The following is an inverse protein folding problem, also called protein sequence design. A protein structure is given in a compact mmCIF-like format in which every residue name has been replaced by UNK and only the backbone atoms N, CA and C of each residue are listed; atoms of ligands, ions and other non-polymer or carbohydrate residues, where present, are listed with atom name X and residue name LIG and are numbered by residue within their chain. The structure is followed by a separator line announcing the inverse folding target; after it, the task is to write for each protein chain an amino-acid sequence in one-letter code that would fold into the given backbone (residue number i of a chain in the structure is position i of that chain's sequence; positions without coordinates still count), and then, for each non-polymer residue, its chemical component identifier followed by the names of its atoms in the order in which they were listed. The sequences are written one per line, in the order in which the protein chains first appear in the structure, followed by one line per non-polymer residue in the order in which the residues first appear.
data_IF_268186865964
#
_entry.id   IF_268186865964
#
_cell.length_a   1.000
_cell.length_b   1.000
_cell.length_c   1.000
_cell.angle_alpha   90.00
_cell.angle_beta   90.00
_cell.angle_gamma   90.00
#
_symmetry.space_group_name_H-M   'P 1'
#
loop_
_entity.id
_entity.type
_entity.pdbx_description
1 polymer ?
#
# COMPACT_ATOMS: atom_id res chain seq x y z
N UNK A 1 4.98 27.53 -38.71
CA UNK A 1 5.25 26.57 -37.59
C UNK A 1 4.58 27.09 -36.14
N UNK A 2 3.43 26.53 -35.86
CA UNK A 2 2.51 27.35 -34.14
C UNK A 2 3.15 26.77 -32.86
N UNK A 3 3.23 27.41 -32.48
CA UNK A 3 3.84 26.88 -31.01
C UNK A 3 2.57 26.17 -30.15
N UNK A 4 2.81 25.04 -30.40
CA UNK A 4 1.75 23.89 -29.34
C UNK A 4 1.69 24.27 -27.80
N UNK A 5 0.51 24.85 -27.74
CA UNK A 5 0.37 25.23 -26.23
C UNK A 5 1.17 24.05 -25.19
N UNK A 6 1.59 24.75 -23.81
CA UNK A 6 1.72 23.37 -22.97
C UNK A 6 1.27 22.43 -22.49
N UNK A 7 -0.17 22.80 -22.50
CA UNK A 7 -1.10 22.35 -22.25
C UNK A 7 -1.65 21.31 -23.40
N UNK A 8 -1.34 21.04 -24.31
CA UNK A 8 -1.97 20.08 -25.22
C UNK A 8 -1.23 19.08 -25.22
N UNK A 9 0.25 19.59 -24.99
CA UNK A 9 1.84 18.42 -24.79
C UNK A 9 1.80 18.02 -23.52
N UNK A 10 1.03 18.60 -22.78
CA UNK A 10 0.91 17.41 -21.00
C UNK A 10 -0.69 16.58 -21.42
N UNK A 11 -1.65 16.71 -22.02
CA UNK A 11 -2.51 15.98 -21.91
C UNK A 11 -2.38 14.35 -22.68
N UNK A 12 -1.80 14.65 -23.85
CA UNK A 12 -0.92 13.80 -24.66
C UNK A 12 -0.20 12.90 -23.97
N UNK A 13 0.85 12.96 -23.29
CA UNK A 13 1.81 12.36 -22.80
C UNK A 13 0.87 12.12 -21.64
N UNK A 14 0.52 12.26 -20.69
CA UNK A 14 -0.39 12.03 -19.78
C UNK A 14 -1.10 10.04 -19.66
N UNK A 15 -1.62 10.41 -20.87
CA UNK A 15 -2.47 9.30 -21.18
C UNK A 15 -1.68 7.96 -21.37
N UNK A 16 -0.76 8.58 -22.11
CA UNK A 16 0.28 7.69 -22.46
C UNK A 16 1.17 6.45 -21.98
N UNK A 17 2.11 7.55 -20.37
CA UNK A 17 2.34 7.31 -19.11
C UNK A 17 1.41 6.38 -18.52
N UNK A 18 0.01 6.91 -18.00
CA UNK A 18 -0.78 6.53 -17.02
C UNK A 18 -1.12 4.64 -17.59
N UNK A 19 -1.33 4.83 -18.85
CA UNK A 19 -1.38 3.17 -19.74
C UNK A 19 -0.33 2.54 -19.35
N UNK A 20 0.76 2.91 -19.65
CA UNK A 20 1.62 1.70 -19.42
C UNK A 20 2.04 1.15 -18.08
N UNK A 21 1.85 2.62 -17.23
CA UNK A 21 2.25 2.72 -15.38
C UNK A 21 0.90 1.37 -15.23
N UNK A 22 -0.54 1.47 -15.63
CA UNK A 22 -1.71 0.52 -15.24
C UNK A 22 -1.02 -0.51 -15.73
N UNK A 23 -0.67 -0.75 -16.80
CA UNK A 23 -0.02 -2.26 -17.53
C UNK A 23 1.31 -2.74 -16.63
N UNK A 24 1.97 -1.96 -15.78
CA UNK A 24 3.25 -2.33 -15.10
C UNK A 24 2.71 -2.96 -14.28
N UNK A 25 1.53 -2.37 -13.44
CA UNK A 25 1.09 -2.62 -12.12
C UNK A 25 0.20 -3.80 -12.39
N UNK A 26 -0.52 -4.41 -13.74
CA UNK A 26 -0.94 -5.62 -14.11
C UNK A 26 -0.21 -6.73 -13.72
N UNK A 27 0.70 -6.07 -14.70
CA UNK A 27 1.90 -7.09 -14.43
C UNK A 27 2.59 -7.58 -13.22
N UNK A 28 2.75 -6.49 -12.75
CA UNK A 28 3.09 -6.65 -10.96
C UNK A 28 2.50 -7.46 -10.06
N UNK A 29 0.99 -6.95 -10.50
CA UNK A 29 -0.10 -7.82 -9.75
C UNK A 29 -0.28 -9.30 -9.96
N UNK A 30 -0.05 -9.42 -11.28
CA UNK A 30 -0.67 -10.85 -11.71
C UNK A 30 0.56 -12.31 -11.58
N UNK A 31 2.04 -11.38 -11.44
CA UNK A 31 3.35 -12.06 -11.38
C UNK A 31 3.09 -12.14 -9.32
N UNK A 32 2.84 -11.05 -8.70
CA UNK A 32 2.46 -10.89 -7.36
C UNK A 32 1.30 -12.24 -6.54
N UNK A 33 0.23 -12.50 -7.77
CA UNK A 33 -0.30 -13.74 -7.27
C UNK A 33 -0.15 -14.88 -6.86
N UNK A 34 0.83 -15.04 -8.17
CA UNK A 34 1.63 -16.81 -7.96
C UNK A 34 2.72 -16.15 -7.34
N UNK A 35 2.97 -15.89 -6.53
CA UNK A 35 4.52 -15.77 -5.97
C UNK A 35 4.07 -14.67 -4.32
N UNK A 36 3.17 -15.11 -3.63
CA UNK A 36 2.89 -14.15 -2.92
C UNK A 36 3.87 -14.39 -1.69
N UNK A 37 4.55 -15.46 -0.99
CA UNK A 37 5.26 -15.24 0.08
C UNK A 37 6.59 -14.73 -0.68
N UNK A 38 7.00 -14.45 -2.29
CA UNK A 38 7.69 -13.35 -2.43
C UNK A 38 7.86 -12.20 -2.57
N UNK A 39 6.30 -11.76 -2.19
CA UNK A 39 5.83 -10.09 -1.97
C UNK A 39 6.15 -9.97 -0.77
N UNK A 40 5.42 -11.07 0.12
CA UNK A 40 5.32 -10.73 1.22
C UNK A 40 7.05 -10.48 1.81
N UNK A 41 8.07 -10.77 1.38
CA UNK A 41 8.73 -11.32 2.01
C UNK A 41 9.79 -9.87 1.45
N UNK A 42 9.56 -9.31 0.07
CA UNK A 42 9.93 -8.35 -0.41
C UNK A 42 9.37 -6.87 0.38
N UNK A 43 8.00 -7.11 1.19
CA UNK A 43 7.42 -5.74 1.54
C UNK A 43 8.26 -5.99 3.04
N UNK A 44 8.49 -7.07 3.73
CA UNK A 44 9.35 -7.32 5.18
C UNK A 44 10.86 -6.47 4.73
N UNK A 45 11.55 -7.03 3.62
CA UNK A 45 12.81 -6.58 3.45
C UNK A 45 13.17 -4.79 3.29
N UNK A 46 11.59 -4.58 2.37
CA UNK A 46 11.65 -2.98 2.07
C UNK A 46 11.48 -1.70 3.28
N UNK A 47 10.16 -2.80 4.37
CA UNK A 47 9.99 -1.84 5.49
C UNK A 47 11.06 -2.24 6.23
N UNK A 48 11.86 -3.06 6.63
CA UNK A 48 12.94 -3.08 7.57
C UNK A 48 14.20 -2.16 7.44
N UNK A 49 14.55 -2.13 6.08
CA UNK A 49 15.28 -1.17 5.33
C UNK A 49 15.15 -0.02 5.52
N UNK A 50 13.81 0.92 5.78
CA UNK A 50 13.17 1.82 5.67
C UNK A 50 13.83 2.68 7.78
N UNK A 51 13.11 1.57 8.78
CA UNK A 51 13.58 1.71 9.50
C UNK A 51 14.50 1.37 10.56
N UNK A 52 15.85 0.44 9.74
CA UNK A 52 17.30 0.62 9.60
C UNK A 52 17.63 2.39 9.16
N UNK A 53 17.21 2.97 8.16
CA UNK A 53 17.97 3.63 7.32
C UNK A 53 16.97 5.44 8.63
N UNK A 54 15.87 5.19 8.62
CA UNK A 54 15.39 6.11 9.49
C UNK A 54 16.19 6.16 10.94
N UNK A 55 16.35 5.14 12.00
CA UNK A 55 16.94 4.98 12.92
C UNK A 55 18.46 5.12 12.77
N UNK A 56 18.94 5.41 11.52
CA UNK A 56 20.52 6.16 11.44
C UNK A 56 20.86 7.45 11.28
N UNK A 57 19.48 8.04 10.83
CA UNK A 57 19.33 9.22 10.24
C UNK A 57 18.91 9.65 11.70
N UNK A 58 17.88 9.45 12.37
CA UNK A 58 17.64 10.08 13.42
C UNK A 58 18.56 9.60 14.98
N UNK A 59 19.40 8.37 14.53
CA UNK A 59 20.71 8.58 15.30
C UNK A 59 21.71 9.93 15.42
N UNK A 60 22.06 10.49 13.97
CA UNK A 60 22.59 11.21 13.30
C UNK A 60 22.28 12.54 14.29
N UNK A 61 21.15 12.76 13.98
CA UNK A 61 20.10 13.56 14.67
C UNK A 61 20.63 14.23 16.33
N UNK A 62 20.14 12.85 17.09
CA UNK A 62 20.32 12.98 17.92
C UNK A 62 21.95 13.28 18.69
N UNK A 63 22.79 12.40 17.88
CA UNK A 63 23.77 12.68 18.55
C UNK A 63 24.73 14.30 17.85
N UNK A 64 24.05 15.32 16.91
CA UNK A 64 24.54 16.41 17.00
C UNK A 64 23.66 17.29 17.98
N UNK A 65 22.44 17.12 18.01
CA UNK A 65 21.59 18.03 18.94
C UNK A 65 21.44 18.05 20.59
N UNK A 66 21.61 16.41 20.90
CA UNK A 66 21.23 16.28 22.53
C UNK A 66 22.27 14.66 22.80
N UNK A 67 23.59 14.36 22.82
CA UNK A 67 23.92 12.90 22.68
C UNK A 67 23.97 12.85 24.26
N UNK A 68 23.51 13.85 25.11
CA UNK A 68 23.62 13.35 26.37
C UNK A 68 22.69 13.17 27.14
N UNK A 69 21.07 13.40 26.72
CA UNK A 69 19.76 12.60 26.82
C UNK A 69 20.05 11.27 26.65
N UNK A 70 19.53 10.49 27.35
CA UNK A 70 19.02 8.73 27.18
C UNK A 70 17.91 8.69 26.38
N UNK A 71 16.92 10.03 26.45
CA UNK A 71 15.58 9.73 26.11
C UNK A 71 15.30 10.17 24.65
N UNK A 72 16.32 10.99 24.04
CA UNK A 72 16.49 11.19 22.66
C UNK A 72 16.69 10.19 21.94
N UNK A 73 17.64 9.18 22.49
CA UNK A 73 18.07 7.93 21.89
C UNK A 73 17.00 6.74 21.66
N UNK A 74 15.89 6.34 22.52
CA UNK A 74 15.02 6.05 21.99
C UNK A 74 14.46 5.43 21.04
N UNK A 75 14.06 6.78 20.37
CA UNK A 75 13.23 6.56 18.87
C UNK A 75 14.28 5.80 17.93
N UNK A 76 15.59 6.61 17.59
CA UNK A 76 16.63 6.13 17.22
C UNK A 76 16.94 4.15 17.41
N UNK A 77 17.01 4.03 18.62
CA UNK A 77 17.28 2.57 18.96
C UNK A 77 15.94 1.83 19.15
N UNK A 78 14.87 2.01 18.64
CA UNK A 78 13.88 1.64 18.56
C UNK A 78 13.50 0.99 16.93
N UNK A 79 13.79 1.94 15.91
CA UNK A 79 13.54 1.76 14.74
C UNK A 79 14.87 0.91 14.33
N UNK A 80 16.24 1.33 14.68
CA UNK A 80 17.28 0.04 14.55
C UNK A 80 16.60 -1.04 14.61
N UNK A 81 16.72 -1.43 16.43
CA UNK A 81 16.18 -2.87 16.88
C UNK A 81 15.22 -3.78 15.79
N UNK A 82 13.97 -2.88 15.98
CA UNK A 82 12.66 -3.42 14.95
C UNK A 82 13.15 -3.79 13.43
N UNK A 83 13.80 -2.55 12.75
CA UNK A 83 14.20 -2.94 11.58
C UNK A 83 15.08 -3.97 11.24
N UNK A 84 16.15 -4.25 12.08
CA UNK A 84 17.05 -5.61 12.53
C UNK A 84 16.66 -6.51 12.95
N UNK A 85 15.89 -6.57 13.75
CA UNK A 85 14.68 -7.59 13.78
C UNK A 85 13.94 -8.38 12.93
N UNK A 86 13.06 -7.56 12.40
CA UNK A 86 12.37 -7.93 10.73
C UNK A 86 13.28 -8.41 9.76
N UNK A 87 14.57 -8.09 9.40
CA UNK A 87 15.78 -8.09 8.59
C UNK A 87 16.21 -9.66 8.95
N UNK A 88 16.48 -9.95 10.04
CA UNK A 88 17.19 -11.23 10.65
C UNK A 88 16.09 -12.21 10.84
N UNK A 89 14.99 -11.86 11.19
CA UNK A 89 14.07 -12.62 11.17
C UNK A 89 12.43 -12.33 10.35
N UNK A 90 12.38 -12.41 9.29
CA UNK A 90 11.55 -11.95 8.17
C UNK A 90 10.12 -13.04 8.58
N UNK A 91 10.30 -14.10 8.94
CA UNK A 91 9.13 -14.57 9.03
C UNK A 91 7.94 -14.13 10.10
N UNK A 92 8.62 -13.34 11.52
CA UNK A 92 8.29 -12.63 12.60
C UNK A 92 7.98 -11.47 12.02
N UNK A 93 8.79 -10.72 10.79
CA UNK A 93 8.71 -9.43 10.16
C UNK A 93 7.04 -9.19 9.57
N UNK A 94 6.89 -10.65 8.21
CA UNK A 94 5.98 -10.58 7.85
C UNK A 94 4.26 -11.17 9.21
N UNK A 95 5.02 -11.72 9.57
CA UNK A 95 3.83 -11.86 10.72
C UNK A 95 3.31 -10.20 11.54
N UNK A 96 4.22 -9.70 11.53
CA UNK A 96 3.73 -8.36 12.24
C UNK A 96 3.02 -7.41 11.39
N UNK A 97 3.69 -7.37 10.17
CA UNK A 97 3.11 -6.64 8.67
C UNK A 97 1.81 -7.06 8.66
N UNK A 98 0.95 -8.81 8.86
CA UNK A 98 0.30 -8.81 8.95
C UNK A 98 -0.79 -8.44 10.13
N UNK A 99 -0.63 -8.32 11.05
CA UNK A 99 -1.32 -7.82 12.15
C UNK A 99 -1.65 -6.28 11.95
N UNK A 100 -0.58 -5.33 10.66
CA UNK A 100 -0.89 -4.41 10.25
C UNK A 100 -2.07 -4.07 9.53
N UNK A 101 -1.73 -5.00 8.47
CA UNK A 101 -2.62 -5.32 7.47
C UNK A 101 -4.64 -5.47 8.24
N UNK A 102 -4.47 -6.37 9.09
CA UNK A 102 -5.53 -7.04 9.74
C UNK A 102 -6.10 -5.71 10.47
N UNK A 103 -5.61 -4.98 11.35
CA UNK A 103 -5.68 -3.72 11.94
C UNK A 103 -6.18 -2.85 10.62
N UNK A 104 -5.39 -2.44 9.61
CA UNK A 104 -5.80 -1.41 8.05
C UNK A 104 -7.48 -2.42 8.01
N UNK A 105 -7.48 -3.38 7.74
CA UNK A 105 -9.05 -3.99 7.35
C UNK A 105 -10.06 -3.62 7.95
N UNK A 106 -9.92 -3.76 9.38
CA UNK A 106 -10.58 -3.43 10.63
C UNK A 106 -10.86 -2.29 10.31
N UNK A 107 -10.17 -1.30 9.85
CA UNK A 107 -10.39 0.29 9.92
C UNK A 107 -11.20 0.91 8.54
N UNK A 108 -10.67 -0.07 7.34
CA UNK A 108 -11.58 -0.21 6.50
C UNK A 108 -13.10 -0.41 6.68
N UNK A 109 -13.42 -1.83 7.13
CA UNK A 109 -14.60 -2.40 7.88
C UNK A 109 -15.53 -1.04 8.13
N UNK A 110 -15.04 -0.61 9.57
CA UNK A 110 -15.79 0.27 10.14
C UNK A 110 -16.00 1.32 9.13
N UNK A 111 -15.14 2.29 8.67
CA UNK A 111 -15.09 3.52 7.67
C UNK A 111 -16.29 3.13 6.41
N UNK A 112 -15.99 1.97 6.27
CA UNK A 112 -17.15 1.67 5.03
C UNK A 112 -18.54 1.50 5.48
N UNK A 113 -18.68 1.36 6.60
CA UNK A 113 -20.20 0.92 7.28
C UNK A 113 -20.51 2.79 7.78
N UNK A 114 -19.28 3.33 8.31
CA UNK A 114 -19.54 4.70 8.69
C UNK A 114 -20.30 5.62 7.60
N UNK A 115 -19.49 5.27 6.40
CA UNK A 115 -19.18 6.12 4.73
C UNK A 115 -20.90 5.53 4.48
N UNK A 116 -21.04 4.53 4.46
CA UNK A 116 -22.46 3.58 4.26
C UNK A 116 -23.63 4.48 4.69
N UNK A 117 -23.71 4.82 6.28
CA UNK A 117 -24.81 5.27 6.92
C UNK A 117 -24.71 6.70 6.25
N UNK A 118 -23.35 7.32 5.95
CA UNK A 118 -23.87 9.18 6.08
C UNK A 118 -23.97 8.87 4.76
N UNK A 119 -23.68 8.61 3.77
CA UNK A 119 -24.65 8.87 2.17
C UNK A 119 -25.64 8.03 1.82
N UNK A 120 -26.25 6.89 2.78
CA UNK A 120 -27.98 6.65 2.28
C UNK A 120 -29.45 7.30 2.28
N UNK A 121 -29.70 7.49 1.46
CA UNK A 121 -29.83 6.67 0.55
C UNK A 121 -29.45 6.83 -0.91
N UNK A 122 -28.42 7.67 -0.87
CA UNK A 122 -27.94 7.89 -2.05
C UNK A 122 -27.08 6.54 -2.93
N UNK A 123 -26.90 6.76 -4.23
CA UNK A 123 -26.19 5.94 -4.99
C UNK A 123 -24.58 5.40 -4.64
N UNK A 124 -24.43 4.38 -4.15
CA UNK A 124 -23.45 3.58 -4.08
C UNK A 124 -23.60 3.85 -2.57
N UNK A 125 -24.58 3.21 -1.86
CA UNK A 125 -24.40 3.37 -0.54
C UNK A 125 -24.72 1.69 0.15
N UNK A 126 -24.84 0.77 -0.90
CA UNK A 126 -24.59 -0.54 -0.94
C UNK A 126 -24.04 -1.33 -0.96
N UNK A 127 -22.98 -0.78 -1.91
CA UNK A 127 -21.30 -0.80 -2.72
C UNK A 127 -20.72 -0.68 -1.08
N UNK A 128 -20.97 0.57 -0.25
CA UNK A 128 -20.04 0.18 0.71
C UNK A 128 -20.31 -0.66 1.97
N UNK A 129 -21.01 -0.67 2.24
CA UNK A 129 -22.12 -1.71 2.73
C UNK A 129 -21.42 -3.27 2.66
N UNK A 130 -21.22 -4.00 1.26
CA UNK A 130 -20.89 -4.72 1.03
C UNK A 130 -19.35 -4.64 0.97
N UNK A 131 -18.36 -3.65 0.37
CA UNK A 131 -16.89 -3.39 0.80
C UNK A 131 -16.55 -4.00 2.65
N UNK A 132 -17.25 -2.60 2.95
CA UNK A 132 -17.46 -3.15 5.01
C UNK A 132 -17.39 -4.61 5.32
N UNK A 133 -18.22 -5.48 4.86
CA UNK A 133 -18.67 -6.59 5.33
C UNK A 133 -17.23 -7.66 4.72
N UNK A 134 -16.67 -7.71 3.60
CA UNK A 134 -15.83 -7.91 2.49
C UNK A 134 -14.49 -7.64 3.65
N UNK A 135 -14.48 -6.97 3.52
CA UNK A 135 -12.56 -6.15 4.67
C UNK A 135 -13.16 -6.98 6.09
N UNK A 136 -14.02 -6.57 6.65
CA UNK A 136 -14.88 -6.93 8.35
C UNK A 136 -14.53 -8.70 7.89
N UNK A 137 -14.52 -9.48 7.24
CA UNK A 137 -14.76 -11.27 7.05
C UNK A 137 -12.80 -11.31 6.71
N UNK A 138 -12.37 -10.35 5.92
CA UNK A 138 -10.65 -10.61 5.74
C UNK A 138 -10.27 -10.47 6.76
N UNK A 139 -10.65 -9.44 7.71
CA UNK A 139 -9.46 -9.17 8.97
C UNK A 139 -10.40 -10.23 9.81
N UNK A 140 -10.95 -10.60 10.06
CA UNK A 140 -11.30 -12.05 11.02
C UNK A 140 -10.23 -13.25 10.34
N UNK A 141 -10.93 -13.55 9.12
CA UNK A 141 -9.74 -14.53 8.52
C UNK A 141 -8.62 -14.73 8.72
N UNK A 142 -8.07 -13.54 8.83
CA UNK A 142 -6.38 -12.80 8.75
C UNK A 142 -6.61 -13.29 10.29
N UNK A 143 -6.79 -12.74 11.13
CA UNK A 143 -6.67 -13.31 12.88
C UNK A 143 -6.96 -14.65 13.05
N UNK A 144 -7.63 -15.46 12.71
CA UNK A 144 -7.59 -16.65 12.69
C UNK A 144 -6.92 -17.19 12.18
N UNK A 145 -6.16 -17.27 11.45
CA UNK A 145 -4.65 -17.84 10.87
C UNK A 145 -3.25 -17.61 11.27
N UNK A 146 -3.82 -16.25 11.99
CA UNK A 146 -2.31 -15.55 11.94
C UNK A 146 -1.48 -16.22 13.17
N UNK A 147 -0.09 -16.72 12.85
CA UNK A 147 0.86 -15.75 12.38
C UNK A 147 1.27 -16.57 10.79
N UNK A 148 0.10 -17.67 10.09
CA UNK A 148 1.04 -18.85 9.51
C UNK A 148 0.57 -18.52 8.76
N UNK A 149 -0.87 -17.88 8.23
CA UNK A 149 -1.62 -17.50 6.88
C UNK A 149 -0.77 -15.72 6.40
N UNK A 150 -0.22 -14.87 7.54
CA UNK A 150 0.32 -13.59 7.02
C UNK A 150 1.34 -14.21 5.74
N UNK A 151 2.34 -14.84 5.58
CA UNK A 151 2.78 -15.14 4.34
C UNK A 151 2.40 -15.18 2.78
N UNK A 152 1.43 -15.56 2.65
CA UNK A 152 0.44 -15.46 2.01
C UNK A 152 -0.52 -14.70 1.68
N UNK A 153 -1.63 -14.38 2.66
CA UNK A 153 -2.59 -13.11 2.82
C UNK A 153 -1.75 -11.96 2.68
N UNK A 154 -0.66 -11.35 3.10
CA UNK A 154 0.16 -9.97 2.40
C UNK A 154 0.16 -9.86 1.56
N UNK A 155 1.39 -11.18 0.49
CA UNK A 155 1.32 -10.44 -0.48
C UNK A 155 0.55 -10.57 -1.27
N UNK A 156 -0.81 -11.38 -1.11
CA UNK A 156 -1.68 -11.38 -1.88
C UNK A 156 -2.77 -9.78 -2.52
N UNK A 157 -2.75 -9.79 -1.06
CA UNK A 157 -3.59 -8.27 -0.32
C UNK A 157 -2.58 -7.60 -1.53
N UNK A 158 -1.33 -6.99 -1.16
CA UNK A 158 -0.75 -6.27 -1.78
C UNK A 158 -0.53 -6.33 -3.61
N UNK A 159 -1.04 -7.69 -4.36
CA UNK A 159 -0.57 -8.14 -5.52
C UNK A 159 -2.28 -8.09 -5.89
N UNK A 160 -2.81 -8.56 -5.13
CA UNK A 160 -4.52 -7.71 -5.90
C UNK A 160 -4.74 -5.92 -5.45
N UNK A 161 -4.27 -5.28 -4.72
CA UNK A 161 -3.90 -4.03 -4.26
C UNK A 161 -3.35 -3.23 -6.28
N UNK A 162 -2.44 -3.57 -6.43
CA UNK A 162 -1.94 -3.73 -7.58
C UNK A 162 -2.47 -4.09 -8.96
N UNK A 163 -3.15 -4.76 -9.27
CA UNK A 163 -4.21 -4.85 -9.72
C UNK A 163 -5.49 -4.02 -9.88
N UNK A 164 -5.92 -4.20 -9.18
CA UNK A 164 -6.89 -2.72 -8.87
C UNK A 164 -6.57 -1.73 -9.46
N UNK A 165 -5.60 -0.94 -8.81
CA UNK A 165 -4.44 0.15 -9.20
C UNK A 165 -4.55 -0.23 -10.93
N UNK A 166 -3.60 -0.90 -11.04
CA UNK A 166 -3.55 -1.13 -12.31
C UNK A 166 -4.67 -1.34 -13.75
N UNK A 167 -6.04 -1.93 -13.17
CA UNK A 167 -6.69 -1.67 -13.97
C UNK A 167 -7.80 -0.16 -13.44
N UNK A 168 -7.69 0.55 -12.64
CA UNK A 168 -7.85 2.08 -12.57
C UNK A 168 -7.58 2.42 -13.50
N UNK A 169 -6.32 2.78 -13.45
CA UNK A 169 -5.54 3.50 -14.71
C UNK A 169 -5.70 2.80 -16.34
N UNK A 170 -5.86 2.62 -16.09
CA UNK A 170 -6.20 1.69 -17.54
C UNK A 170 -7.41 2.11 -18.43
N UNK A 171 -8.62 1.91 -16.98
CA UNK A 171 -9.66 2.07 -17.07
C UNK A 171 -9.79 3.94 -17.49
N UNK A 172 -9.08 4.81 -16.43
CA UNK A 172 -9.04 6.04 -16.94
C UNK A 172 -8.87 6.41 -17.80
N UNK A 173 -7.40 6.05 -18.26
CA UNK A 173 -6.62 6.87 -19.62
C UNK A 173 -7.50 6.35 -20.97
N UNK A 174 -8.14 4.79 -20.53
CA UNK A 174 -9.31 4.81 -22.11
C UNK A 174 -10.52 6.08 -21.77
N UNK A 175 -10.93 5.97 -20.62
CA UNK A 175 -12.10 7.37 -20.55
C UNK A 175 -11.48 8.33 -21.41
N UNK A 176 -10.76 9.14 -20.50
CA UNK A 176 -9.87 10.34 -21.08
C UNK A 176 -9.47 10.23 -22.70
N UNK A 177 -9.10 9.31 -23.24
CA UNK A 177 -9.33 9.31 -24.69
C UNK A 177 -10.17 9.19 -24.97
N UNK A 178 -11.22 8.90 -24.45
CA UNK A 178 -12.55 8.60 -25.30
C UNK A 178 -13.18 9.79 -25.11
N UNK A 179 -13.00 10.96 -24.50
CA UNK A 179 -13.43 12.51 -24.46
C UNK A 179 -12.81 13.48 -24.63
N UNK A 180 -11.96 12.85 -25.84
CA UNK A 180 -11.00 13.88 -26.85
C UNK A 180 -10.46 14.91 -26.46
N UNK A 181 -9.86 14.25 -24.75
CA UNK A 181 -8.29 15.05 -24.07
C UNK A 181 -7.25 14.90 -24.65
N UNK A 182 -6.87 13.97 -25.93
CA UNK A 182 -5.94 13.55 -26.44
C UNK A 182 -5.26 13.59 -27.96
N UNK A 183 -6.65 14.48 -28.84
CA UNK A 183 -6.73 14.91 -29.93
C UNK A 183 -6.23 16.65 -29.93
#
# INVERSE_FOLDING_TARGET
MTDMYPAEKLSSNFGSYTTTTGILLLILGTAGIFLPGLVSLGTVFFISGLLIIGGIIWSIHTYKYNAGNIMDWIKPALLFIVGSLMLFYPLSGVAAVGLLLAVYLFLDAFGSFALAQLIHPASGWGWMVFNGMVSLLLALLFLIGWPTTSMWLVGLYISISLLFDGGALVAISMAMRKAGKFD
#
